data_IF_937622990291
#
_entry.id   IF_937622990291
#
_cell.length_a   1.000
_cell.length_b   1.000
_cell.length_c   1.000
_cell.angle_alpha   90.00
_cell.angle_beta   90.00
_cell.angle_gamma   90.00
#
_symmetry.space_group_name_H-M   'P 1'
#
loop_
_entity.id
_entity.type
_entity.pdbx_description
1 polymer ?
#
# COMPACT_ATOMS: atom_id res chain seq x y z
N UNK A 1 3.36 36.24 23.54
CA UNK A 1 4.55 35.35 24.53
C UNK A 1 6.07 35.90 23.51
N UNK A 2 5.81 36.07 22.23
CA UNK A 2 6.73 36.09 21.56
C UNK A 2 7.55 37.28 21.40
N UNK A 3 7.13 38.43 22.13
CA UNK A 3 7.75 39.52 22.35
C UNK A 3 8.75 39.62 22.88
N UNK A 4 9.73 38.67 23.88
CA UNK A 4 10.76 39.06 24.34
C UNK A 4 11.74 38.86 23.80
N UNK A 5 12.24 38.16 22.55
CA UNK A 5 13.26 37.55 21.89
C UNK A 5 13.66 39.31 20.45
N UNK A 6 12.87 40.02 20.08
CA UNK A 6 13.08 40.89 19.60
C UNK A 6 12.56 42.54 19.74
N UNK A 7 13.11 42.81 21.23
CA UNK A 7 12.52 44.11 21.11
C UNK A 7 12.65 45.20 20.33
N UNK A 8 13.40 45.02 19.57
CA UNK A 8 13.72 46.25 18.76
C UNK A 8 12.35 46.17 17.37
N UNK A 9 11.94 45.00 17.51
CA UNK A 9 10.79 45.04 16.67
C UNK A 9 9.38 45.72 17.19
N UNK A 10 9.64 45.86 17.99
CA UNK A 10 8.08 46.84 18.98
C UNK A 10 8.24 47.91 18.46
N UNK A 11 9.00 48.69 18.17
CA UNK A 11 9.55 50.01 17.57
C UNK A 11 9.22 50.71 16.42
N UNK A 12 9.89 49.53 15.48
CA UNK A 12 9.67 49.53 14.21
C UNK A 12 8.10 49.87 13.80
N UNK A 13 7.59 50.52 13.35
CA UNK A 13 6.58 50.10 12.14
C UNK A 13 6.85 49.22 10.81
N UNK A 14 5.59 48.83 10.29
CA UNK A 14 5.27 48.15 9.11
C UNK A 14 5.36 48.32 8.34
N UNK A 15 6.47 48.31 7.66
CA UNK A 15 6.33 49.22 6.02
C UNK A 15 5.70 48.39 4.58
N UNK A 16 5.29 47.08 4.66
CA UNK A 16 4.38 46.61 3.99
C UNK A 16 3.59 45.65 4.45
N UNK A 17 2.66 45.13 4.25
CA UNK A 17 1.68 43.69 4.62
C UNK A 17 1.20 43.44 3.10
N UNK A 18 1.42 42.44 2.88
CA UNK A 18 1.01 42.06 1.67
C UNK A 18 0.18 40.28 1.88
N UNK A 19 -1.15 40.27 1.08
CA UNK A 19 -1.81 38.65 1.05
C UNK A 19 -1.23 38.03 -0.19
N UNK A 20 -1.15 37.20 -0.19
CA UNK A 20 -0.87 36.14 -1.53
C UNK A 20 -1.40 34.87 -1.62
N UNK A 21 -2.04 34.00 -2.54
CA UNK A 21 -2.51 32.84 -2.42
C UNK A 21 -1.42 31.69 -2.13
N UNK A 22 -1.05 30.73 -1.88
CA UNK A 22 -0.09 29.62 -1.50
C UNK A 22 -0.82 28.48 -1.98
N UNK A 23 -0.07 27.00 -2.47
CA UNK A 23 -0.87 25.68 -2.81
C UNK A 23 -0.27 25.14 -1.91
N UNK A 24 -1.30 24.47 -1.48
CA UNK A 24 -1.28 22.94 -0.61
C UNK A 24 -1.41 21.64 -1.38
N UNK A 25 -0.93 20.73 -1.02
CA UNK A 25 -1.78 19.20 -0.96
C UNK A 25 -2.19 18.75 0.15
N UNK A 26 -3.02 17.43 -0.47
CA UNK A 26 -3.73 16.99 0.39
C UNK A 26 -3.28 16.38 1.55
N UNK A 27 -1.76 15.78 0.95
CA UNK A 27 -1.19 14.94 2.10
C UNK A 27 0.41 15.29 3.12
N UNK A 28 0.32 16.90 2.22
CA UNK A 28 1.09 18.25 2.63
C UNK A 28 2.80 17.41 1.63
N UNK A 29 2.64 16.17 0.98
CA UNK A 29 4.00 16.46 0.08
C UNK A 29 4.32 17.01 -1.06
N UNK A 30 5.08 17.09 -1.36
CA UNK A 30 4.90 18.13 -2.88
C UNK A 30 4.27 17.39 -3.75
N UNK A 31 3.73 18.26 -4.50
CA UNK A 31 3.05 17.39 -6.28
C UNK A 31 4.86 17.62 -7.17
N UNK A 32 5.86 16.55 -7.35
CA UNK A 32 6.61 16.64 -7.97
C UNK A 32 6.99 15.14 -9.02
N UNK A 33 7.39 14.93 -10.26
CA UNK A 33 7.75 14.56 -10.90
C UNK A 33 7.43 14.25 -12.42
N UNK A 34 7.67 13.25 -12.97
CA UNK A 34 7.04 13.31 -14.34
C UNK A 34 5.51 12.73 -13.90
N UNK A 35 4.60 13.67 -15.20
CA UNK A 35 2.78 13.15 -15.14
C UNK A 35 2.95 11.83 -15.60
N UNK A 36 1.82 10.88 -15.11
CA UNK A 36 1.45 9.35 -15.47
C UNK A 36 0.93 9.24 -16.51
N UNK A 37 0.80 10.28 -17.10
CA UNK A 37 -0.75 10.62 -18.31
C UNK A 37 0.49 11.11 -19.41
N UNK A 38 1.37 11.61 -19.38
CA UNK A 38 2.31 12.71 -20.41
C UNK A 38 3.84 12.20 -20.38
N UNK A 39 4.36 11.65 -21.14
CA UNK A 39 5.62 11.87 -21.08
C UNK A 39 6.38 12.62 -21.19
N UNK A 40 7.27 12.95 -20.90
CA UNK A 40 8.11 14.03 -20.59
C UNK A 40 7.73 15.71 -20.12
N UNK A 41 6.60 15.50 -19.65
CA UNK A 41 5.76 16.16 -18.98
C UNK A 41 6.28 16.54 -17.00
N UNK A 42 6.85 17.04 -16.75
CA UNK A 42 7.26 17.19 -15.42
C UNK A 42 6.79 18.56 -14.56
N UNK A 43 6.44 18.05 -13.07
CA UNK A 43 5.49 18.47 -12.43
C UNK A 43 6.37 18.88 -11.48
N UNK A 44 6.35 20.41 -10.57
CA UNK A 44 6.74 20.76 -9.50
C UNK A 44 6.02 21.86 -8.88
N UNK A 45 5.06 21.40 -7.83
CA UNK A 45 4.20 22.01 -7.48
C UNK A 45 2.99 21.88 -6.39
N UNK A 46 2.68 22.76 -5.48
CA UNK A 46 1.86 22.48 -4.10
C UNK A 46 3.22 22.54 -2.90
N UNK A 47 4.09 23.35 -3.11
CA UNK A 47 5.00 23.48 -2.06
C UNK A 47 4.65 23.96 -0.59
N UNK A 48 3.53 23.84 -0.64
CA UNK A 48 2.99 23.50 1.16
C UNK A 48 3.30 24.95 1.99
N UNK A 49 3.60 26.18 1.89
CA UNK A 49 4.22 26.92 2.21
C UNK A 49 5.92 26.98 3.03
N UNK A 50 6.21 26.45 2.18
CA UNK A 50 8.30 25.97 2.29
C UNK A 50 8.66 26.16 1.08
N UNK A 51 8.30 26.72 -0.40
CA UNK A 51 9.04 26.62 -1.74
C UNK A 51 10.32 27.41 -1.25
N UNK A 52 9.79 28.54 -0.77
CA UNK A 52 11.12 29.23 -1.32
C UNK A 52 12.64 28.29 -0.54
N UNK A 53 12.59 27.18 0.66
CA UNK A 53 13.58 27.09 1.20
C UNK A 53 13.72 25.63 0.34
N UNK A 54 12.83 25.02 -0.06
CA UNK A 54 12.73 23.92 -1.05
C UNK A 54 13.15 23.45 -2.30
N UNK A 55 12.83 25.17 -3.17
CA UNK A 55 13.29 25.64 -4.72
C UNK A 55 14.15 24.90 -5.10
N UNK A 56 15.11 25.15 -4.56
CA UNK A 56 16.91 24.92 -4.90
C UNK A 56 16.77 23.40 -5.06
N UNK A 57 16.82 22.97 -3.78
CA UNK A 57 17.09 21.20 -3.77
C UNK A 57 15.63 20.55 -4.51
N UNK A 58 14.66 21.02 -5.09
CA UNK A 58 13.42 20.13 -6.00
C UNK A 58 14.16 20.79 -7.32
N UNK A 59 14.39 22.01 -7.55
CA UNK A 59 15.29 22.69 -9.27
C UNK A 59 16.42 21.35 -9.52
N UNK A 60 17.28 21.27 -8.61
CA UNK A 60 18.61 20.23 -8.58
C UNK A 60 17.85 19.03 -9.54
N UNK A 61 16.96 18.70 -8.30
CA UNK A 61 16.51 16.56 -8.72
C UNK A 61 15.99 17.19 -9.97
N UNK A 62 15.44 18.02 -10.59
CA UNK A 62 14.46 18.06 -11.55
C UNK A 62 15.19 18.25 -12.78
N UNK A 63 16.03 18.99 -13.19
CA UNK A 63 17.27 19.07 -13.54
C UNK A 63 17.62 17.98 -13.92
N UNK A 64 18.40 17.39 -13.28
CA UNK A 64 19.08 15.68 -12.95
C UNK A 64 18.14 14.91 -13.81
N UNK A 65 16.89 14.85 -13.27
CA UNK A 65 15.83 14.27 -13.65
C UNK A 65 15.39 14.17 -15.59
N UNK A 66 15.31 14.86 -15.73
CA UNK A 66 14.83 16.07 -16.94
C UNK A 66 16.33 15.14 -18.09
N UNK A 67 17.76 15.49 -17.44
CA UNK A 67 18.85 15.65 -18.34
C UNK A 67 19.08 13.65 -18.22
N UNK A 68 19.18 13.33 -17.12
CA UNK A 68 19.77 11.69 -16.87
C UNK A 68 18.43 10.62 -17.08
N UNK A 69 17.27 11.06 -16.93
CA UNK A 69 16.22 10.04 -16.74
C UNK A 69 16.00 9.69 -15.24
N UNK A 70 17.30 10.02 -14.60
CA UNK A 70 17.30 9.59 -13.03
C UNK A 70 16.96 10.71 -12.10
N UNK A 71 16.42 10.77 -11.23
CA UNK A 71 16.38 12.00 -10.04
C UNK A 71 17.46 11.83 -8.89
N UNK A 72 17.87 10.49 -8.75
CA UNK A 72 19.27 10.79 -8.14
C UNK A 72 19.06 10.96 -6.63
N UNK A 73 18.33 10.64 -5.96
CA UNK A 73 17.63 10.94 -4.76
C UNK A 73 15.72 10.16 -4.50
N UNK A 74 15.79 9.32 -3.57
CA UNK A 74 14.56 9.30 -2.80
C UNK A 74 13.26 10.33 -3.49
N UNK A 75 12.73 9.75 -4.39
CA UNK A 75 11.22 10.10 -4.85
C UNK A 75 9.58 10.25 -3.87
N UNK A 76 9.68 9.02 -3.95
CA UNK A 76 8.72 7.67 -3.30
C UNK A 76 7.44 8.68 -2.55
N UNK A 77 8.23 9.20 -1.64
CA UNK A 77 7.06 10.13 -0.76
C UNK A 77 6.97 11.88 -1.42
N UNK A 78 7.11 11.84 -2.68
CA UNK A 78 6.63 13.44 -3.30
C UNK A 78 6.73 13.22 -4.72
N UNK A 79 6.55 11.61 -5.60
CA UNK A 79 6.24 11.24 -6.57
C UNK A 79 4.67 11.79 -7.04
N UNK A 80 4.66 12.73 -8.37
CA UNK A 80 3.23 12.97 -8.52
C UNK A 80 2.02 12.13 -8.78
N UNK A 81 2.67 11.14 -9.35
CA UNK A 81 1.89 9.69 -9.63
C UNK A 81 1.08 9.07 -8.24
N UNK A 82 1.72 9.48 -6.66
CA UNK A 82 1.24 8.81 -5.68
C UNK A 82 -0.18 9.17 -5.59
N UNK A 83 -0.54 10.67 -6.09
CA UNK A 83 -2.17 11.06 -6.40
C UNK A 83 -3.08 10.14 -6.99
N UNK A 84 -3.91 9.55 -6.40
CA UNK A 84 -5.24 8.97 -6.65
C UNK A 84 -6.49 9.84 -7.07
N UNK A 85 -7.02 9.68 -8.16
CA UNK A 85 -8.00 10.50 -9.15
C UNK A 85 -8.82 10.82 -8.25
N UNK A 86 -9.62 10.21 -7.03
CA UNK A 86 -10.38 10.98 -5.90
C UNK A 86 -9.76 12.38 -5.17
N UNK A 87 -8.58 12.25 -4.95
CA UNK A 87 -7.94 13.04 -4.07
C UNK A 87 -7.57 14.65 -4.99
N UNK A 88 -8.08 14.17 -6.48
CA UNK A 88 -8.45 15.50 -7.68
C UNK A 88 -9.84 16.18 -7.41
N UNK A 89 -10.90 14.99 -6.71
CA UNK A 89 -12.28 15.88 -6.32
C UNK A 89 -12.35 17.09 -5.69
N UNK A 90 -12.73 18.47 -5.77
CA UNK A 90 -12.30 19.62 -5.39
C UNK A 90 -13.29 19.41 -3.96
N UNK A 91 -14.29 18.94 -3.65
CA UNK A 91 -15.24 18.79 -2.24
C UNK A 91 -13.57 17.71 -1.51
N UNK A 92 -12.75 16.53 -1.54
CA UNK A 92 -12.26 16.13 -0.82
C UNK A 92 -10.81 17.36 -0.41
N UNK A 93 -10.45 18.08 -2.21
CA UNK A 93 -9.61 18.93 -1.85
C UNK A 93 -9.78 20.39 -0.91
N UNK A 94 -10.72 20.60 -1.35
CA UNK A 94 -11.24 21.85 0.11
C UNK A 94 -10.85 21.19 1.38
N UNK A 95 -11.77 19.94 1.64
CA UNK A 95 -11.78 19.40 3.13
C UNK A 95 -10.34 19.03 3.91
N UNK A 96 -9.91 18.02 3.32
CA UNK A 96 -8.32 17.77 3.52
C UNK A 96 -7.18 18.71 3.45
N UNK A 97 -7.60 20.01 2.49
CA UNK A 97 -6.25 21.06 2.61
C UNK A 97 -6.22 21.84 4.16
N UNK A 98 -7.54 21.70 4.40
CA UNK A 98 -7.57 23.07 5.57
C UNK A 98 -6.80 22.20 6.45
N UNK A 99 -6.95 21.29 6.95
CA UNK A 99 -6.48 19.69 8.03
C UNK A 99 -4.67 19.85 7.64
N UNK A 100 -4.25 19.82 6.58
CA UNK A 100 -3.29 19.90 6.17
C UNK A 100 -2.47 21.56 6.35
N UNK A 101 -2.71 22.41 5.71
CA UNK A 101 -2.47 23.42 6.48
C UNK A 101 -2.23 23.65 7.88
N UNK A 102 -3.29 23.27 8.62
CA UNK A 102 -3.26 23.43 9.91
C UNK A 102 -2.00 22.79 10.57
N UNK A 103 -1.96 21.58 9.88
CA UNK A 103 -0.60 20.80 10.19
C UNK A 103 1.03 21.28 10.11
N UNK A 104 1.43 22.01 8.90
CA UNK A 104 2.67 22.55 8.26
C UNK A 104 3.69 22.61 9.07
N UNK A 105 3.39 23.41 10.19
CA UNK A 105 4.17 23.86 11.17
C UNK A 105 4.01 23.46 12.82
N UNK A 106 2.93 22.35 12.67
CA UNK A 106 2.75 20.99 13.55
C UNK A 106 3.59 19.99 14.84
N UNK A 107 3.65 19.39 15.10
CA UNK A 107 4.19 18.16 15.56
C UNK A 107 3.75 17.22 15.13
N UNK A 108 4.74 16.25 14.16
CA UNK A 108 4.66 15.34 13.19
C UNK A 108 4.64 13.97 14.04
N UNK A 109 3.68 13.04 14.32
CA UNK A 109 4.10 12.13 15.21
C UNK A 109 3.75 11.00 14.02
N UNK A 110 4.64 9.99 14.21
CA UNK A 110 4.21 9.01 13.19
C UNK A 110 3.68 8.19 12.64
N UNK A 111 2.64 8.24 13.57
CA UNK A 111 1.67 7.56 13.26
C UNK A 111 0.30 8.19 13.18
N UNK A 112 0.16 9.47 13.08
CA UNK A 112 -0.98 10.30 12.92
C UNK A 112 -1.32 9.66 12.01
N UNK A 113 -2.89 10.30 11.77
CA UNK A 113 -3.90 9.67 10.68
C UNK A 113 -4.48 10.54 10.25
N UNK A 114 -5.01 11.11 9.33
CA UNK A 114 -5.30 12.45 8.35
C UNK A 114 -6.93 11.98 9.09
N UNK A 115 -7.91 13.24 9.79
CA UNK A 115 -9.01 12.80 10.30
C UNK A 115 -9.89 13.49 9.28
N UNK A 116 -9.83 14.00 8.23
CA UNK A 116 -11.07 14.85 7.65
C UNK A 116 -10.68 14.06 6.00
N UNK A 117 -11.97 14.46 5.34
CA UNK A 117 -12.56 13.49 3.96
C UNK A 117 -11.95 12.06 3.81
N UNK A 118 -12.46 11.76 5.44
CA UNK A 118 -12.66 9.93 5.82
C UNK A 118 -13.04 9.21 4.52
N UNK A 119 -13.58 8.28 5.06
CA UNK A 119 -14.66 7.27 4.25
C UNK A 119 -14.81 7.71 2.54
N UNK A 120 -13.29 7.50 1.87
CA UNK A 120 -13.73 8.10 0.52
C UNK A 120 -13.78 6.31 -0.35
N UNK A 121 -12.71 5.65 0.35
CA UNK A 121 -13.13 4.04 -0.10
C UNK A 121 -13.58 3.26 1.04
N UNK A 122 -14.41 2.32 0.63
CA UNK A 122 -14.53 0.87 1.83
C UNK A 122 -14.34 -0.34 1.27
N UNK A 123 -13.69 -1.42 1.52
CA UNK A 123 -13.63 -2.77 1.48
C UNK A 123 -15.14 -3.26 1.61
N UNK A 124 -15.40 -4.38 1.17
CA UNK A 124 -16.67 -5.27 1.27
C UNK A 124 -16.85 -5.65 2.74
N UNK A 125 -15.80 -5.49 3.01
CA UNK A 125 -15.34 -6.17 4.75
C UNK A 125 -15.35 -5.15 6.02
N UNK A 126 -15.65 -4.07 5.45
CA UNK A 126 -15.71 -2.66 6.18
C UNK A 126 -16.96 -2.95 7.83
N UNK A 127 -18.12 -3.14 7.36
CA UNK A 127 -18.74 -3.14 8.56
C UNK A 127 -18.80 -4.36 9.01
N UNK A 128 -18.31 -5.86 8.76
CA UNK A 128 -17.58 -6.53 9.62
C UNK A 128 -16.71 -6.14 10.40
N UNK A 129 -15.73 -5.75 10.02
CA UNK A 129 -14.19 -5.37 11.16
C UNK A 129 -14.88 -4.31 11.65
N UNK A 130 -15.49 -3.02 11.56
CA UNK A 130 -16.33 -2.06 12.10
C UNK A 130 -17.12 -3.11 13.50
N UNK A 131 -18.06 -4.23 12.91
CA UNK A 131 -18.23 -4.64 13.91
C UNK A 131 -17.54 -5.71 15.32
N UNK A 132 -16.24 -5.79 14.55
CA UNK A 132 -15.09 -6.55 15.48
C UNK A 132 -14.06 -5.38 16.34
N UNK A 133 -14.79 -3.93 16.04
CA UNK A 133 -13.78 -2.89 17.02
C UNK A 133 -12.73 -2.22 16.27
N UNK A 134 -13.01 -2.76 14.92
CA UNK A 134 -11.79 -2.01 14.35
C UNK A 134 -11.50 -0.87 14.73
N UNK A 135 -10.21 -0.09 14.67
CA UNK A 135 -9.81 1.22 14.77
C UNK A 135 -9.28 1.48 13.26
N UNK A 136 -9.79 2.45 12.14
CA UNK A 136 -9.26 2.54 10.66
C UNK A 136 -8.49 3.66 10.86
N UNK A 137 -7.54 3.43 9.82
CA UNK A 137 -6.40 4.52 9.36
C UNK A 137 -6.77 4.71 7.74
N UNK A 138 -6.35 5.19 7.32
CA UNK A 138 -6.23 6.33 5.83
C UNK A 138 -5.16 5.24 5.54
N UNK A 139 -5.36 4.56 4.19
CA UNK A 139 -4.47 3.81 3.66
C UNK A 139 -4.65 4.38 1.87
N UNK A 140 -4.32 5.37 1.41
CA UNK A 140 -4.60 5.59 -0.13
C UNK A 140 -6.07 5.78 -0.16
N UNK A 141 -7.16 6.57 0.92
CA UNK A 141 -8.11 6.70 0.74
C UNK A 141 -9.12 5.50 0.95
N UNK A 142 -8.30 4.40 1.35
CA UNK A 142 -9.15 2.94 2.06
C UNK A 142 -9.03 3.11 3.83
N UNK A 143 -10.81 2.84 4.02
CA UNK A 143 -10.52 2.57 5.23
C UNK A 143 -9.87 1.30 5.56
N UNK A 144 -8.79 1.12 6.19
CA UNK A 144 -7.78 0.13 6.84
C UNK A 144 -7.97 -0.36 7.90
N UNK A 145 -7.75 -1.21 8.91
CA UNK A 145 -8.00 -1.98 10.00
C UNK A 145 -6.36 -1.47 10.65
N UNK A 146 -6.36 -0.57 11.70
CA UNK A 146 -5.04 -0.13 11.95
C UNK A 146 -4.78 -1.57 13.51
N UNK A 147 -5.54 -1.57 13.83
CA UNK A 147 -5.45 -2.50 15.08
C UNK A 147 -7.31 -3.05 15.48
N UNK A 148 -7.11 -3.68 16.31
CA UNK A 148 -8.95 -4.05 16.63
C UNK A 148 -8.98 -3.62 18.63
N UNK A 149 -9.98 -3.26 19.10
CA UNK A 149 -10.21 -3.14 20.41
C UNK A 149 -10.73 -4.31 20.99
N UNK A 150 -10.72 -4.67 22.36
CA UNK A 150 -10.94 -6.32 22.55
C UNK A 150 -12.65 -6.06 23.04
N UNK A 151 -13.33 -7.26 23.22
CA UNK A 151 -14.69 -7.36 23.40
C UNK A 151 -14.85 -6.86 24.38
N UNK A 152 -16.11 -5.97 24.14
CA UNK A 152 -16.80 -4.70 24.87
C UNK A 152 -16.01 -3.41 25.41
N UNK A 153 -15.52 -3.47 24.66
CA UNK A 153 -14.35 -1.41 24.21
C UNK A 153 -14.42 -1.56 23.28
N UNK A 154 -14.99 0.11 23.07
CA UNK A 154 -15.26 0.88 21.52
C UNK A 154 -13.14 1.20 21.78
N UNK A 155 -13.21 1.29 20.22
CA UNK A 155 -11.59 1.34 20.02
C UNK A 155 -11.41 3.23 20.24
N UNK A 156 -10.41 3.39 20.72
CA UNK A 156 -10.19 4.38 21.43
C UNK A 156 -9.25 5.39 20.64
N UNK A 157 -9.72 6.94 20.23
CA UNK A 157 -7.78 7.19 18.93
C UNK A 157 -7.12 7.32 19.87
N UNK A 158 -5.98 6.89 18.94
CA UNK A 158 -4.64 7.23 19.01
C UNK A 158 -4.38 8.22 19.74
N UNK A 159 -3.84 7.88 20.81
CA UNK A 159 -3.08 8.94 21.81
C UNK A 159 -1.58 9.18 21.74
N UNK A 160 -1.61 10.20 20.28
CA UNK A 160 0.14 10.24 20.02
C UNK A 160 0.96 10.80 21.23
N UNK A 161 2.04 10.04 21.34
CA UNK A 161 2.86 10.32 22.37
C UNK A 161 4.37 9.99 21.85
N UNK A 162 5.83 10.67 22.32
CA UNK A 162 6.88 10.02 22.39
C UNK A 162 7.12 8.54 23.15
N UNK A 163 6.17 8.05 23.93
CA UNK A 163 6.13 6.91 24.46
C UNK A 163 5.52 5.56 24.11
N UNK A 164 4.68 4.51 24.93
CA UNK A 164 4.58 3.55 23.89
C UNK A 164 3.16 4.47 23.53
N UNK A 165 2.30 3.43 22.95
CA UNK A 165 0.90 4.37 22.33
C UNK A 165 -0.09 3.89 23.31
N UNK A 166 -1.12 3.87 22.77
CA UNK A 166 -2.54 3.21 23.55
C UNK A 166 -2.81 2.02 23.14
N UNK A 167 -2.66 2.19 21.65
CA UNK A 167 -2.92 0.43 21.35
C UNK A 167 -1.73 -0.21 21.46
N UNK A 168 -0.77 -0.23 21.79
CA UNK A 168 0.43 -1.15 22.04
C UNK A 168 -0.05 -2.26 22.74
N UNK A 169 -0.61 -2.71 23.37
CA UNK A 169 -1.19 -4.16 24.13
C UNK A 169 -2.72 -5.16 23.06
N UNK A 170 -2.81 -4.25 21.94
CA UNK A 170 -3.90 -4.62 20.85
C UNK A 170 -2.99 -4.98 19.90
N UNK A 171 -2.20 -4.43 19.51
CA UNK A 171 -0.86 -4.87 18.62
C UNK A 171 -0.31 -5.78 18.95
N UNK A 172 0.56 -5.71 20.18
CA UNK A 172 0.83 -7.28 20.40
C UNK A 172 -0.06 -8.35 20.70
N UNK A 173 -0.83 -8.32 21.13
CA UNK A 173 -1.88 -9.93 21.10
C UNK A 173 -2.43 -10.15 19.83
N UNK A 174 -2.38 -9.46 18.85
CA UNK A 174 -2.41 -9.69 17.48
C UNK A 174 -1.23 -9.98 16.77
N UNK A 175 -0.27 -9.18 16.80
CA UNK A 175 1.14 -9.97 16.27
C UNK A 175 0.95 -11.42 17.03
N UNK A 176 1.34 -12.00 18.26
CA UNK A 176 1.65 -13.46 18.66
C UNK A 176 0.48 -14.12 18.57
N UNK A 177 -0.60 -13.66 18.35
CA UNK A 177 -1.73 -14.48 17.75
C UNK A 177 -1.19 -15.11 16.11
N UNK A 178 -0.57 -14.62 15.35
CA UNK A 178 0.08 -14.62 14.14
C UNK A 178 1.32 -15.75 14.25
N UNK A 179 2.34 -15.51 15.24
CA UNK A 179 2.97 -16.50 15.39
C UNK A 179 2.32 -17.66 16.00
N UNK A 180 1.29 -17.83 16.76
CA UNK A 180 0.70 -19.25 17.34
C UNK A 180 -0.56 -19.64 16.79
N UNK A 181 -0.98 -19.08 16.30
CA UNK A 181 -2.45 -18.98 15.98
C UNK A 181 -2.50 -19.27 14.45
N UNK A 182 -3.63 -17.94 14.00
CA UNK A 182 -4.15 -17.91 13.11
C UNK A 182 -4.82 -16.36 13.14
N UNK A 183 -4.68 -15.73 12.10
CA UNK A 183 -5.35 -13.87 12.35
C UNK A 183 -5.85 -13.71 10.58
N UNK A 184 -6.63 -12.87 10.61
CA UNK A 184 -7.37 -12.69 9.63
C UNK A 184 -7.10 -11.39 9.56
N UNK A 185 -6.81 -10.84 8.33
CA UNK A 185 -6.45 -9.47 7.74
C UNK A 185 -6.96 -9.00 6.31
N UNK A 186 -7.67 -7.73 6.68
CA UNK A 186 -8.02 -7.30 5.16
C UNK A 186 -6.94 -6.79 4.43
N UNK A 187 -6.62 -6.99 3.28
CA UNK A 187 -5.42 -6.39 2.58
C UNK A 187 -6.35 -6.04 0.97
N UNK A 188 -7.43 -5.89 1.01
CA UNK A 188 -8.31 -5.08 -0.08
C UNK A 188 -7.81 -3.89 -0.59
N UNK A 189 -6.78 -3.31 0.12
CA UNK A 189 -6.45 -1.74 -0.31
C UNK A 189 -4.73 -1.96 -1.26
N UNK A 190 -4.11 -3.38 -1.07
CA UNK A 190 -3.04 -3.49 -2.43
C UNK A 190 -3.64 -3.37 -3.85
N UNK A 191 -2.97 -2.40 -4.31
CA UNK A 191 -2.97 -2.62 -6.09
C UNK A 191 -3.13 -3.73 -6.72
N UNK A 192 -4.17 -4.19 -7.58
CA UNK A 192 -4.08 -5.20 -8.34
C UNK A 192 -4.44 -4.92 -9.94
N UNK A 193 -3.46 -5.34 -10.81
CA UNK A 193 -3.74 -4.98 -11.93
C UNK A 193 -3.51 -6.63 -12.56
N UNK A 194 -4.78 -6.89 -13.50
CA UNK A 194 -4.63 -8.03 -14.20
C UNK A 194 -4.17 -7.44 -15.66
N UNK A 195 -3.09 -8.25 -15.92
CA UNK A 195 -2.21 -7.91 -16.80
C UNK A 195 -2.86 -8.97 -18.41
N UNK A 196 -3.32 -8.81 -19.28
CA UNK A 196 -3.59 -9.82 -20.23
C UNK A 196 -3.27 -9.68 -21.86
N UNK A 197 -3.37 -11.08 -22.10
CA UNK A 197 -3.05 -10.86 -23.76
C UNK A 197 -1.74 -11.75 -23.95
N UNK A 198 -1.41 -12.17 -25.48
CA UNK A 198 -0.51 -13.08 -25.88
C UNK A 198 1.09 -12.39 -25.41
N UNK A 199 1.30 -11.44 -25.35
CA UNK A 199 1.97 -10.97 -25.15
C UNK A 199 2.65 -10.12 -23.90
N UNK A 200 1.64 -10.78 -22.52
CA UNK A 200 1.73 -10.18 -21.44
C UNK A 200 3.01 -10.71 -20.57
N UNK A 201 3.35 -12.11 -20.76
CA UNK A 201 4.33 -12.55 -20.01
C UNK A 201 5.86 -11.98 -20.55
N UNK A 202 5.79 -11.54 -21.56
CA UNK A 202 6.90 -10.75 -22.56
C UNK A 202 7.39 -9.49 -21.97
N UNK A 203 6.04 -8.94 -22.05
CA UNK A 203 6.11 -7.35 -21.17
C UNK A 203 6.48 -7.30 -19.49
N UNK A 204 5.77 -8.43 -18.88
CA UNK A 204 5.87 -8.05 -17.41
C UNK A 204 7.36 -8.73 -17.24
N UNK A 205 8.23 -9.80 -17.96
CA UNK A 205 9.16 -10.02 -17.96
C UNK A 205 10.23 -9.53 -17.99
N UNK A 206 10.04 -8.29 -19.19
CA UNK A 206 11.17 -7.00 -19.64
C UNK A 206 11.36 -6.13 -18.30
N UNK A 207 10.32 -5.83 -17.67
CA UNK A 207 10.60 -5.26 -16.74
C UNK A 207 10.83 -5.67 -15.18
N UNK A 208 10.60 -6.80 -14.94
CA UNK A 208 11.10 -7.78 -13.66
C UNK A 208 12.45 -8.20 -13.28
N UNK A 209 12.71 -8.42 -12.30
CA UNK A 209 13.83 -8.88 -12.09
C UNK A 209 14.18 -10.30 -12.03
N UNK A 210 13.18 -10.97 -11.78
CA UNK A 210 13.17 -12.11 -11.87
C UNK A 210 12.29 -12.86 -12.98
N UNK A 211 12.10 -13.66 -13.93
CA UNK A 211 11.67 -14.70 -14.94
C UNK A 211 9.89 -14.71 -14.27
N UNK A 212 9.05 -14.10 -14.81
CA UNK A 212 7.88 -14.19 -14.42
C UNK A 212 6.76 -14.68 -15.35
N UNK A 213 7.34 -15.30 -16.80
CA UNK A 213 6.67 -15.81 -17.58
C UNK A 213 7.20 -17.61 -17.48
N UNK A 214 6.98 -17.91 -16.14
CA UNK A 214 6.89 -19.12 -15.75
C UNK A 214 5.52 -20.33 -15.78
N UNK A 215 5.72 -21.51 -15.17
CA UNK A 215 4.60 -22.25 -15.85
C UNK A 215 2.97 -21.21 -14.88
N UNK A 216 2.05 -21.92 -15.26
CA UNK A 216 1.06 -21.52 -15.01
C UNK A 216 0.61 -21.71 -13.21
N UNK A 217 0.19 -21.13 -12.87
CA UNK A 217 -0.32 -21.06 -11.00
C UNK A 217 0.92 -21.04 -10.61
N UNK A 218 1.92 -20.14 -10.58
CA UNK A 218 3.17 -19.02 -10.12
C UNK A 218 2.80 -18.66 -9.49
N UNK A 219 3.69 -17.94 -8.07
CA UNK A 219 3.57 -16.94 -7.77
C UNK A 219 5.11 -16.42 -7.90
N UNK A 220 5.63 -15.36 -8.67
CA UNK A 220 6.99 -15.19 -8.28
C UNK A 220 6.66 -13.21 -7.69
N UNK A 221 7.93 -13.56 -6.23
CA UNK A 221 7.98 -12.31 -5.91
C UNK A 221 8.88 -11.60 -6.80
N UNK A 222 9.35 -10.20 -7.08
CA UNK A 222 10.18 -9.33 -8.23
C UNK A 222 10.11 -8.26 -7.59
N UNK A 223 10.81 -7.35 -8.37
CA UNK A 223 11.23 -5.87 -8.45
C UNK A 223 11.32 -5.75 -10.07
N UNK A 224 10.23 -4.50 -9.99
CA UNK A 224 10.22 -3.85 -12.00
C UNK A 224 11.66 -3.24 -11.47
N UNK A 225 12.18 -2.85 -12.40
CA UNK A 225 13.80 -2.14 -12.16
C UNK A 225 13.65 -1.27 -13.37
N UNK A 226 14.26 0.18 -13.53
CA UNK A 226 14.73 0.64 -14.78
C UNK A 226 15.85 0.15 -15.47
N UNK A 227 16.73 1.13 -16.43
CA UNK A 227 17.69 1.18 -17.22
C UNK A 227 19.02 0.61 -16.78
N UNK A 228 18.85 1.03 -15.22
CA UNK A 228 19.76 1.58 -14.02
C UNK A 228 20.24 0.36 -13.41
N UNK A 229 19.11 -0.40 -13.47
CA UNK A 229 18.89 -1.61 -12.41
C UNK A 229 18.09 -1.12 -10.75
N UNK A 230 17.77 0.26 -11.08
CA UNK A 230 17.33 0.45 -9.74
C UNK A 230 15.80 0.09 -9.78
N UNK A 231 15.30 0.31 -8.44
CA UNK A 231 13.97 -0.48 -7.99
C UNK A 231 13.15 0.83 -8.76
N UNK A 232 12.17 0.33 -9.39
CA UNK A 232 10.89 1.58 -9.62
C UNK A 232 9.76 0.43 -9.08
N UNK A 233 9.35 -0.54 -8.24
CA UNK A 233 8.55 -1.27 -8.06
C UNK A 233 8.96 -2.41 -7.07
N UNK A 234 8.27 -3.08 -5.84
CA UNK A 234 7.82 -4.52 -5.39
C UNK A 234 6.95 -5.25 -5.26
N UNK A 235 6.95 -6.29 -6.54
CA UNK A 235 5.74 -6.58 -6.41
C UNK A 235 5.37 -8.24 -6.49
N UNK A 236 4.19 -8.90 -6.25
CA UNK A 236 3.87 -10.25 -6.85
C UNK A 236 3.50 -10.11 -8.22
N UNK A 237 3.94 -11.17 -8.42
CA UNK A 237 3.05 -11.26 -9.90
C UNK A 237 2.63 -13.06 -9.88
N UNK A 238 1.44 -13.08 -10.24
CA UNK A 238 0.64 -14.58 -10.24
C UNK A 238 0.69 -14.79 -11.73
N UNK A 239 1.18 -15.85 -12.72
CA UNK A 239 0.80 -16.18 -13.60
C UNK A 239 -0.73 -17.51 -13.49
N UNK A 240 -1.61 -16.62 -13.60
CA UNK A 240 -3.11 -16.74 -13.56
C UNK A 240 -2.84 -18.17 -14.70
N UNK A 241 -2.54 -17.92 -15.92
CA UNK A 241 -2.56 -19.01 -17.36
C UNK A 241 -1.37 -18.52 -18.44
N UNK A 242 -1.35 -18.56 -19.45
CA UNK A 242 -0.45 -18.25 -20.69
C UNK A 242 -0.66 -16.65 -21.00
N UNK A 243 -1.83 -16.31 -20.60
CA UNK A 243 -2.01 -15.12 -21.26
C UNK A 243 -2.86 -14.36 -19.65
N UNK A 244 -2.55 -14.42 -18.88
CA UNK A 244 -3.17 -13.80 -17.93
C UNK A 244 -2.22 -13.33 -16.47
N UNK A 245 -2.11 -12.72 -16.10
CA UNK A 245 -1.14 -12.56 -14.93
C UNK A 245 -1.84 -11.50 -13.95
N UNK A 246 -1.65 -11.50 -12.63
CA UNK A 246 -2.28 -10.44 -11.94
C UNK A 246 -1.16 -9.95 -10.95
N UNK A 247 -1.00 -8.82 -10.96
CA UNK A 247 0.31 -7.74 -10.30
C UNK A 247 -0.70 -7.38 -9.05
N UNK A 248 0.37 -7.81 -7.90
CA UNK A 248 -0.09 -7.28 -6.39
C UNK A 248 1.17 -6.15 -6.29
N UNK A 249 0.76 -4.64 -5.76
CA UNK A 249 1.50 -3.89 -5.39
C UNK A 249 0.93 -3.05 -4.39
N UNK A 250 2.08 -2.46 -3.47
CA UNK A 250 1.24 -1.47 -2.23
C UNK A 250 0.84 -0.55 -3.14
N UNK A 251 -0.23 0.06 -1.86
CA UNK A 251 -1.01 1.37 -2.49
C UNK A 251 -0.74 2.11 -2.91
N UNK A 252 0.99 2.81 -1.73
CA UNK A 252 1.02 4.06 -2.48
C UNK A 252 2.25 3.90 -3.88
N UNK A 253 2.17 2.84 -4.54
CA UNK A 253 2.84 2.13 -5.71
C UNK A 253 1.72 2.00 -6.73
N UNK A 254 0.47 2.10 -6.61
CA UNK A 254 -0.43 2.07 -7.45
C UNK A 254 -0.47 2.68 -8.88
N UNK A 255 -0.84 3.45 -8.66
CA UNK A 255 -0.56 4.51 -10.04
C UNK A 255 0.75 4.58 -10.64
N UNK A 256 1.93 4.54 -9.96
CA UNK A 256 3.06 4.10 -10.57
C UNK A 256 3.54 2.70 -11.60
N UNK A 257 2.55 1.93 -10.56
CA UNK A 257 2.90 0.59 -11.39
C UNK A 257 2.38 0.16 -12.25
N UNK A 258 0.91 1.10 -12.35
CA UNK A 258 0.07 1.12 -13.82
C UNK A 258 0.65 1.68 -15.14
N UNK A 259 1.48 2.84 -14.55
CA UNK A 259 1.72 3.60 -15.82
C UNK A 259 3.44 3.19 -15.73
N UNK A 260 4.21 2.43 -15.34
CA UNK A 260 5.04 1.72 -15.00
C UNK A 260 5.32 0.90 -16.75
N UNK A 261 3.97 -0.48 -16.50
CA UNK A 261 3.80 -0.97 -17.09
C UNK A 261 3.10 -0.73 -18.52
N UNK A 262 2.38 0.41 -18.54
CA UNK A 262 1.94 0.97 -19.41
C UNK A 262 2.88 1.26 -20.12
N UNK A 263 3.80 1.86 -19.80
CA UNK A 263 4.94 2.64 -21.02
C UNK A 263 5.96 1.91 -21.65
N UNK A 264 5.80 0.24 -20.82
CA UNK A 264 6.72 -0.63 -21.34
C UNK A 264 6.10 -1.36 -22.31
N UNK A 265 4.84 -1.46 -22.91
CA UNK A 265 4.22 -2.15 -23.94
C UNK A 265 4.38 -1.69 -24.88
N UNK A 266 4.73 -2.43 -26.00
CA UNK A 266 5.14 -2.10 -27.19
C UNK A 266 3.79 -2.14 -28.29
N UNK A 267 3.97 -0.40 -29.12
CA UNK A 267 2.63 -0.48 -29.82
C UNK A 267 1.87 -1.70 -30.79
N UNK A 268 3.02 -2.89 -30.95
CA UNK A 268 2.84 -3.80 -31.84
C UNK A 268 2.31 -5.08 -30.76
N UNK A 269 2.61 -4.64 -29.26
CA UNK A 269 2.02 -5.92 -28.59
C UNK A 269 0.63 -5.83 -28.01
N UNK A 270 0.30 -7.36 -28.04
CA UNK A 270 -1.37 -7.66 -27.39
C UNK A 270 -1.09 -7.81 -26.03
N UNK A 271 -1.52 -6.78 -25.31
CA UNK A 271 -1.14 -6.23 -23.77
C UNK A 271 -1.76 -5.67 -22.97
N UNK A 272 -2.60 -5.89 -22.35
CA UNK A 272 -3.59 -4.99 -21.72
C UNK A 272 -3.67 -4.81 -20.14
N UNK A 273 -3.59 -3.72 -19.78
CA UNK A 273 -3.75 -3.65 -18.27
C UNK A 273 -4.63 -3.40 -17.62
N UNK A 274 -5.36 -3.87 -17.30
CA UNK A 274 -6.61 -3.41 -16.22
C UNK A 274 -6.46 -3.35 -14.66
N UNK A 275 -6.75 -2.50 -13.87
CA UNK A 275 -6.86 -1.55 -12.73
C UNK A 275 -8.25 -3.10 -12.01
N UNK A 276 -8.61 -3.84 -11.01
CA UNK A 276 -9.27 -4.71 -10.69
C UNK A 276 -8.82 -4.48 -9.06
N UNK A 277 -8.67 -3.62 -8.54
CA UNK A 277 -8.57 -3.36 -7.26
C UNK A 277 -9.76 -2.97 -6.45
N UNK A 278 -10.63 -2.60 -7.02
CA UNK A 278 -11.89 -2.67 -5.84
C UNK A 278 -12.76 -3.57 -6.73
N UNK A 279 -12.65 -4.31 -7.86
CA UNK A 279 -13.29 -5.68 -8.00
C UNK A 279 -12.90 -6.81 -7.73
N UNK A 280 -11.86 -6.59 -6.73
CA UNK A 280 -11.12 -7.35 -6.03
C UNK A 280 -10.80 -7.72 -4.55
N UNK A 281 -11.53 -8.34 -3.67
CA UNK A 281 -11.23 -8.23 -2.05
C UNK A 281 -10.09 -8.58 -1.69
N UNK A 282 -8.98 -8.90 -0.73
CA UNK A 282 -8.32 -9.68 -0.48
C UNK A 282 -8.31 -9.93 1.25
N UNK A 283 -8.54 -10.66 1.50
CA UNK A 283 -8.43 -11.44 2.76
C UNK A 283 -6.84 -12.23 2.99
N UNK A 284 -6.46 -12.23 3.88
CA UNK A 284 -4.75 -12.51 4.46
C UNK A 284 -5.45 -13.39 5.59
N UNK A 285 -5.36 -14.68 5.43
CA UNK A 285 -5.63 -15.68 6.37
C UNK A 285 -3.55 -15.89 6.60
N UNK A 286 -3.31 -15.92 7.68
CA UNK A 286 -1.98 -16.10 8.54
C UNK A 286 -1.70 -16.77 9.54
N UNK A 287 -1.00 -17.78 10.06
CA UNK A 287 -0.33 -18.36 10.98
C UNK A 287 -0.21 -19.38 11.20
N UNK A 288 -0.04 -20.11 11.74
CA UNK A 288 0.09 -21.77 11.64
C UNK A 288 -0.91 -22.88 11.76
N UNK A 289 -1.76 -22.03 12.19
CA UNK A 289 -3.34 -22.55 12.53
C UNK A 289 -4.01 -22.36 10.82
N UNK A 290 -3.41 -21.46 9.88
CA UNK A 290 -4.01 -21.05 8.97
C UNK A 290 -4.83 -22.23 7.57
N UNK A 291 -4.04 -23.44 7.22
CA UNK A 291 -4.10 -24.03 6.53
C UNK A 291 -5.69 -25.57 7.10
N UNK A 292 -5.05 -25.49 8.49
CA UNK A 292 -6.26 -26.14 9.21
C UNK A 292 -7.55 -25.56 9.09
N UNK A 293 -7.81 -24.34 9.47
CA UNK A 293 -9.07 -23.35 8.80
C UNK A 293 -9.34 -23.45 8.08
N UNK A 294 -8.46 -23.07 6.96
CA UNK A 294 -8.94 -23.10 5.14
C UNK A 294 -9.27 -24.40 4.88
N UNK A 295 -8.91 -25.79 4.80
CA UNK A 295 -9.17 -26.99 4.73
C UNK A 295 -10.07 -27.46 5.35
N UNK A 296 -10.87 -26.97 6.02
CA UNK A 296 -12.51 -27.27 7.36
C UNK A 296 -13.39 -26.59 6.51
N UNK A 297 -12.71 -25.66 5.39
CA UNK A 297 -14.19 -24.99 4.34
C UNK A 297 -13.94 -25.29 2.92
N UNK A 298 -12.65 -25.83 2.79
CA UNK A 298 -12.83 -26.23 1.12
C UNK A 298 -12.91 -27.36 0.71
N UNK A 299 -13.16 -28.30 -0.01
CA UNK A 299 -12.93 -29.20 -0.77
C UNK A 299 -10.90 -29.52 -1.03
N UNK A 300 -10.83 -28.59 -1.75
CA UNK A 300 -9.03 -28.56 -2.48
C UNK A 300 -8.18 -29.18 -1.35
N UNK A 301 -7.24 -29.68 -1.88
CA UNK A 301 -6.04 -30.54 -0.86
C UNK A 301 -4.84 -29.29 -0.89
N UNK A 302 -5.20 -28.85 0.30
CA UNK A 302 -3.83 -27.28 0.73
C UNK A 302 -2.79 -28.01 1.50
N UNK A 303 -2.36 -29.47 1.23
CA UNK A 303 -1.12 -29.81 1.71
C UNK A 303 -0.15 -29.46 1.23
N UNK A 304 1.42 -29.44 1.64
CA UNK A 304 2.44 -29.05 0.84
C UNK A 304 2.58 -29.50 -0.43
N UNK A 305 2.11 -30.57 -0.65
CA UNK A 305 2.54 -31.48 -1.29
C UNK A 305 1.16 -31.18 -3.04
N UNK A 306 0.55 -30.80 -2.64
CA UNK A 306 -0.89 -30.85 -3.63
C UNK A 306 -0.81 -29.00 -3.54
N UNK A 307 -0.48 -28.04 -3.01
CA UNK A 307 -0.13 -26.79 -3.13
C UNK A 307 1.37 -26.14 -2.40
N UNK A 308 1.89 -26.53 -3.39
CA UNK A 308 3.46 -25.49 -2.71
C UNK A 308 3.22 -24.02 -2.14
N UNK A 309 4.45 -23.63 -1.90
CA UNK A 309 4.59 -22.49 -1.24
C UNK A 309 4.81 -21.44 -2.56
N UNK A 310 4.53 -20.54 -3.09
CA UNK A 310 4.41 -19.56 -4.19
C UNK A 310 3.96 -20.47 -5.18
N UNK A 311 2.24 -20.84 -5.09
CA UNK A 311 1.88 -20.93 -6.07
C UNK A 311 0.32 -20.72 -5.76
N UNK A 312 -0.42 -20.81 -6.80
CA UNK A 312 -1.96 -19.94 -6.94
C UNK A 312 -3.17 -20.93 -7.28
N UNK A 313 -4.22 -21.00 -6.83
CA UNK A 313 -5.02 -21.98 -7.34
C UNK A 313 -6.31 -20.96 -6.77
N UNK A 314 -7.83 -21.65 -8.19
CA UNK A 314 -8.86 -21.72 -7.73
C UNK A 314 -9.30 -22.47 -6.93
N UNK A 315 -9.95 -22.05 -5.77
CA UNK A 315 -10.19 -22.87 -4.89
C UNK A 315 -12.29 -22.70 -4.43
N UNK A 316 -12.48 -23.57 -4.22
CA UNK A 316 -14.22 -22.89 -3.54
C UNK A 316 -14.31 -23.09 -2.20
N UNK A 317 -15.18 -22.14 -2.12
CA UNK A 317 -15.07 -21.41 -0.31
C UNK A 317 -16.68 -21.28 -0.14
N UNK A 318 -17.25 -22.09 0.17
CA UNK A 318 -19.35 -22.02 -0.17
C UNK A 318 -19.40 -22.12 -1.08
N UNK A 319 -20.10 -20.61 -1.57
CA UNK A 319 -20.54 -20.46 -2.84
C UNK A 319 -19.69 -19.25 -3.94
N UNK A 320 -18.54 -19.06 -3.50
CA UNK A 320 -17.69 -18.29 -3.85
C UNK A 320 -16.24 -19.28 -4.78
N UNK A 321 -15.77 -18.68 -5.96
CA UNK A 321 -14.66 -19.48 -5.97
C UNK A 321 -13.77 -18.33 -6.49
N UNK A 322 -12.80 -18.65 -5.49
CA UNK A 322 -11.47 -17.65 -4.87
C UNK A 322 -10.01 -17.86 -5.42
N UNK A 323 -9.72 -16.97 -5.70
CA UNK A 323 -7.97 -17.43 -6.16
C UNK A 323 -7.39 -17.30 -4.78
N UNK A 324 -6.65 -18.13 -4.58
CA UNK A 324 -6.16 -18.28 -3.06
C UNK A 324 -4.73 -18.47 -3.53
N UNK A 325 -3.73 -17.68 -2.60
CA UNK A 325 -2.28 -17.84 -3.31
C UNK A 325 -1.80 -17.71 -2.04
N UNK A 326 -0.61 -19.27 -2.17
CA UNK A 326 -0.06 -19.73 -1.01
C UNK A 326 1.21 -18.91 -0.43
N UNK A 327 1.03 -17.70 -0.11
CA UNK A 327 2.49 -16.40 -0.08
C UNK A 327 2.14 -16.02 1.41
N UNK A 328 3.13 -15.72 1.53
CA UNK A 328 3.24 -14.89 3.30
C UNK A 328 3.85 -13.34 3.35
N UNK A 329 3.23 -12.47 3.95
CA UNK A 329 4.29 -11.11 4.29
C UNK A 329 4.56 -11.10 5.59
N UNK A 330 4.16 -11.89 6.57
CA UNK A 330 4.29 -12.10 8.28
C UNK A 330 5.56 -13.20 8.62
N UNK A 331 5.96 -14.00 7.19
CA UNK A 331 6.52 -14.78 7.35
C UNK A 331 6.47 -16.35 8.56
N UNK A 332 4.84 -16.13 8.23
CA UNK A 332 4.29 -17.69 8.92
C UNK A 332 3.99 -18.25 7.60
N UNK A 333 3.26 -19.66 7.61
CA UNK A 333 1.98 -20.32 6.92
C UNK A 333 1.18 -19.23 6.61
N UNK A 334 0.61 -19.11 5.47
CA UNK A 334 -0.16 -18.25 5.19
C UNK A 334 -0.90 -18.11 3.51
N UNK A 335 -1.98 -17.81 3.33
CA UNK A 335 -2.78 -17.50 2.40
C UNK A 335 -3.59 -16.46 1.96
N UNK A 336 -3.81 -15.80 0.76
CA UNK A 336 -4.23 -14.75 0.50
C UNK A 336 -5.32 -14.85 -0.40
N UNK A 337 -6.28 -14.61 -0.06
CA UNK A 337 -7.83 -14.86 -0.55
C UNK A 337 -8.12 -13.57 -1.86
N UNK A 338 -8.34 -13.70 -2.70
CA UNK A 338 -8.41 -13.06 -3.55
C UNK A 338 -10.17 -13.27 -4.21
N UNK A 339 -10.78 -12.33 -3.53
CA UNK A 339 -12.53 -12.68 -3.82
C UNK A 339 -13.08 -11.54 -4.34
N UNK A 340 -13.85 -12.11 -5.64
CA UNK A 340 -14.77 -10.98 -6.18
C UNK A 340 -15.76 -10.11 -5.21
N UNK A 341 -15.89 -9.23 -5.21
CA UNK A 341 -15.86 -8.16 -4.24
C UNK A 341 -17.59 -8.37 -4.10
N UNK A 342 -18.75 -8.75 -4.69
CA UNK A 342 -20.18 -9.47 -4.18
C UNK A 342 -20.01 -10.57 -3.95
N UNK A 343 -19.07 -11.29 -3.28
CA UNK A 343 -18.88 -12.27 -2.66
C UNK A 343 -18.11 -12.42 -1.77
N UNK A 344 -17.26 -11.51 -1.31
CA UNK A 344 -16.53 -11.12 -0.21
C UNK A 344 -16.92 -11.50 0.98
N UNK A 345 -17.95 -10.54 1.60
CA UNK A 345 -18.52 -10.89 2.60
C UNK A 345 -18.71 -12.54 3.30
N UNK A 346 -19.43 -13.34 2.05
CA UNK A 346 -19.72 -14.42 2.16
C UNK A 346 -18.57 -15.65 2.49
N UNK A 347 -17.54 -14.94 1.92
CA UNK A 347 -16.27 -15.59 2.23
C UNK A 347 -15.49 -15.70 3.37
N UNK A 348 -15.87 -13.83 4.05
CA UNK A 348 -15.00 -13.35 4.77
C UNK A 348 -16.22 -14.68 5.83
N UNK A 349 -17.25 -14.19 6.33
CA UNK A 349 -18.17 -14.96 7.53
C UNK A 349 -17.89 -16.46 7.34
N UNK A 350 -17.41 -17.16 6.44
CA UNK A 350 -17.33 -18.68 6.56
C UNK A 350 -15.80 -18.55 7.16
N UNK A 351 -15.03 -18.13 7.05
CA UNK A 351 -13.53 -17.98 7.67
C UNK A 351 -13.63 -17.46 8.83
N UNK A 352 -14.36 -16.63 9.33
CA UNK A 352 -14.34 -16.20 10.71
C UNK A 352 -15.32 -17.73 11.39
N UNK A 353 -16.29 -17.73 10.86
CA UNK A 353 -17.34 -18.88 11.72
C UNK A 353 -15.76 -20.24 11.66
N UNK A 354 -15.35 -20.65 10.99
CA UNK A 354 -14.39 -21.66 11.29
C UNK A 354 -13.32 -21.59 11.55
N UNK A 355 -12.76 -20.14 11.99
CA UNK A 355 -11.67 -19.61 13.07
C UNK A 355 -12.44 -19.67 14.47
N UNK A 356 -13.07 -20.08 14.79
CA UNK A 356 -13.80 -19.69 16.36
C UNK A 356 -13.33 -20.61 17.15
N UNK A 357 -13.31 -21.76 16.98
CA UNK A 357 -12.75 -22.69 17.58
C UNK A 357 -11.24 -23.41 17.57
N UNK A 358 -10.62 -22.32 16.97
CA UNK A 358 -8.93 -22.30 16.59
C UNK A 358 -8.56 -21.19 17.00
N UNK A 359 -9.05 -19.85 17.71
CA UNK A 359 -9.03 -18.83 18.62
C UNK A 359 -8.54 -17.93 16.88
N UNK A 360 -8.98 -18.15 16.04
CA UNK A 360 -9.03 -17.09 15.30
C UNK A 360 -8.86 -15.33 15.50
N UNK A 361 -8.08 -14.48 15.49
CA UNK A 361 -8.27 -13.13 15.71
C UNK A 361 -8.06 -12.18 14.53
N UNK A 362 -8.67 -11.18 14.79
CA UNK A 362 -8.44 -10.16 13.84
C UNK A 362 -6.94 -9.35 13.93
N UNK A 363 -6.34 -8.90 13.01
CA UNK A 363 -5.40 -8.29 12.82
C UNK A 363 -4.95 -7.49 11.64
N UNK A 364 -4.85 -6.16 12.18
CA UNK A 364 -4.51 -4.82 11.30
C UNK A 364 -2.98 -4.66 11.57
N UNK A 365 -3.06 -3.47 10.65
CA UNK A 365 -1.24 -2.97 9.97
C UNK A 365 -0.34 -2.60 10.67
N UNK A 366 -0.35 -2.40 12.23
CA UNK A 366 0.10 -2.19 12.93
C UNK A 366 0.91 -3.75 13.53
N UNK A 367 -0.24 -4.63 13.40
CA UNK A 367 0.42 -6.14 13.64
C UNK A 367 1.45 -6.07 12.39
N UNK A 368 1.01 -6.13 11.10
CA UNK A 368 1.76 -6.38 9.94
C UNK A 368 3.17 -5.76 9.88
N UNK A 369 2.90 -4.53 10.19
CA UNK A 369 4.49 -3.92 10.32
C UNK A 369 5.54 -4.46 10.73
N UNK A 370 4.95 -5.25 12.11
CA UNK A 370 6.05 -5.49 13.32
C UNK A 370 6.61 -7.31 12.96
N UNK A 371 5.13 -8.11 12.40
CA UNK A 371 5.49 -9.10 11.78
C UNK A 371 6.35 -8.93 10.57
N UNK A 372 6.09 -8.55 9.78
CA UNK A 372 7.29 -8.50 8.36
C UNK A 372 8.68 -8.34 8.32
N UNK A 373 8.62 -7.14 9.32
CA UNK A 373 9.81 -6.63 10.09
C UNK A 373 10.79 -8.00 10.37
N UNK A 374 10.38 -8.78 11.52
CA UNK A 374 10.75 -9.73 12.55
C UNK A 374 11.25 -10.59 11.20
N UNK A 375 11.07 -10.66 10.60
CA UNK A 375 11.25 -11.56 9.43
C UNK A 375 12.53 -10.69 8.03
N UNK A 376 12.44 -9.86 7.98
CA UNK A 376 13.42 -8.67 7.25
C UNK A 376 12.68 -8.61 5.91
N UNK A 377 11.61 -8.75 5.83
CA UNK A 377 10.62 -8.45 4.64
C UNK A 377 10.19 -7.17 4.01
N UNK A 378 11.25 -6.84 3.29
CA UNK A 378 11.32 -5.41 2.75
C UNK A 378 9.73 -4.89 2.46
N UNK A 379 9.57 -2.95 2.88
CA UNK A 379 8.63 -2.91 2.35
C UNK A 379 8.80 -1.23 1.60
N UNK A 380 8.73 -1.15 0.08
CA UNK A 380 8.83 -0.53 -0.83
C UNK A 380 8.07 1.16 0.01
N UNK A 381 9.01 2.22 -0.13
CA UNK A 381 8.75 3.80 0.21
C UNK A 381 9.14 3.82 1.92
N UNK A 382 9.44 2.42 2.20
CA UNK A 382 10.22 2.78 3.72
C UNK A 382 11.54 1.84 4.33
N UNK A 383 11.36 0.79 3.13
CA UNK A 383 13.09 -0.03 3.95
C UNK A 383 14.12 0.27 2.72
N UNK A 384 12.82 0.51 1.49
CA UNK A 384 13.81 0.41 -0.07
C UNK A 384 12.92 1.37 -0.52
N UNK A 385 13.77 2.09 -1.44
CA UNK A 385 13.16 2.77 -2.71
C UNK A 385 13.60 3.17 -4.22
N UNK A 386 13.55 4.04 -4.95
CA UNK A 386 13.90 4.13 -6.12
C UNK A 386 15.37 4.56 -6.31
N UNK A 387 16.04 4.64 -5.08
CA UNK A 387 17.72 4.86 -5.14
C UNK A 387 18.40 3.66 -4.85
N UNK A 388 17.72 2.27 -4.34
CA UNK A 388 18.09 0.95 -4.17
C UNK A 388 18.27 0.36 -5.44
N UNK A 389 19.19 -0.46 -5.52
CA UNK A 389 19.23 -1.88 -6.67
C UNK A 389 19.16 -3.11 -5.58
N UNK A 390 18.53 -4.46 -6.34
CA UNK A 390 18.09 -5.56 -5.70
C UNK A 390 18.99 -6.48 -4.43
N UNK A 391 20.91 -5.92 -4.89
CA UNK A 391 21.76 -6.37 -3.93
C UNK A 391 21.62 -5.78 -3.07
N UNK A 392 21.91 -4.52 -3.14
CA UNK A 392 21.67 -3.60 -2.13
C UNK A 392 20.67 -3.75 -0.85
N UNK A 393 19.69 -3.95 -1.41
CA UNK A 393 18.30 -4.40 -0.80
C UNK A 393 18.29 -5.63 -0.28
N UNK A 394 19.36 -6.82 -0.66
CA UNK A 394 19.34 -7.91 0.06
C UNK A 394 18.44 -8.89 -0.38
N UNK A 395 17.92 -8.55 -2.04
CA UNK A 395 16.99 -9.43 -2.88
C UNK A 395 17.78 -10.17 -3.90
N UNK A 396 19.05 -10.05 -4.11
CA UNK A 396 19.49 -10.67 -5.06
C UNK A 396 19.68 -12.12 -5.06
N UNK A 397 18.76 -12.89 -3.95
CA UNK A 397 18.60 -14.65 -3.56
C UNK A 397 17.03 -14.65 -4.09
N UNK A 398 16.31 -13.80 -4.52
CA UNK A 398 15.04 -13.99 -5.09
C UNK A 398 14.61 -13.95 -6.37
#
# INVERSE_FOLDING_TARGET
PTTTLFRSSQEVGVQLVFCGPESFTPDMGVAFGEAPEIRNYFVAAGLNSIGIITAGGLGRIMAQWITTGDPGADITGMNVDRFHPYQCNPEYRKTRVVETLGLVYRRHYPTRVPLTARDCKRSPFYDRMKDQRAYFTDVSGWESPAWYAPEGQEPEVDKLSWGRQNWFPYWEAEHMACREGVIAMDMSFMGKFLVQGRDAGKVLDYISANSVDGPAETITYTQFLNERGKLEADVTVTKINEERFMVVVTDTMHRHVETWIRRHIPDDAHCFVTDITGGIAQLNVQGPKSRQLLQSITSADLSNEAFPFRTSREIDIGFARVLCNRITYVGELGYELCIPAEQAVHVYDRVIEAGKNLGLRHAGLRALGSLRMEKAYRDYGHDIDNTDDAYETGLGMF
#
